data_IF_833868241730
#
_entry.id   IF_833868241730
#
_cell.length_a   1.000
_cell.length_b   1.000
_cell.length_c   1.000
_cell.angle_alpha   90.00
_cell.angle_beta   90.00
_cell.angle_gamma   90.00
#
_symmetry.space_group_name_H-M   'P 1'
#
loop_
_entity.id
_entity.type
_entity.pdbx_description
1 polymer ?
#
# COMPACT_ATOMS: atom_id res chain seq x y z
N UNK A 1 -0.54 -13.13 -2.95
CA UNK A 1 -0.79 -12.26 -3.58
C UNK A 1 0.63 -10.99 -3.02
N UNK A 2 1.59 -11.54 -2.17
CA UNK A 2 3.03 -10.47 -1.74
C UNK A 2 3.39 -10.51 -3.02
N UNK A 3 4.40 -9.51 -3.99
CA UNK A 3 5.38 -9.47 -4.61
C UNK A 3 6.87 -9.63 -4.01
N UNK A 4 7.46 -10.60 -4.48
CA UNK A 4 8.51 -11.63 -3.50
C UNK A 4 9.55 -10.58 -3.37
N UNK A 5 9.85 -9.88 -4.70
CA UNK A 5 11.24 -8.74 -4.07
C UNK A 5 11.47 -7.83 -3.01
N UNK A 6 9.68 -7.22 -3.38
CA UNK A 6 9.70 -6.12 -2.31
C UNK A 6 9.08 -6.00 -1.08
N UNK A 7 8.46 -7.28 -1.15
CA UNK A 7 7.71 -8.16 -0.13
C UNK A 7 6.10 -6.88 0.38
N UNK A 8 6.35 -5.84 -0.91
CA UNK A 8 4.89 -5.66 -0.96
C UNK A 8 3.55 -5.91 -1.97
N UNK A 9 1.85 -5.46 -1.89
CA UNK A 9 0.97 -5.85 -2.84
C UNK A 9 0.98 -4.60 -3.86
N UNK A 10 0.62 -5.78 -4.72
CA UNK A 10 0.40 -4.95 -6.45
C UNK A 10 -1.21 -3.45 -6.39
N UNK A 11 -1.14 -3.12 -7.58
CA UNK A 11 -2.16 -2.14 -7.31
C UNK A 11 -3.91 -2.99 -7.61
N UNK A 12 -3.57 -4.46 -8.40
CA UNK A 12 -4.63 -5.17 -8.71
C UNK A 12 -3.45 -6.48 -8.55
N UNK A 13 -4.13 -7.04 -6.93
CA UNK A 13 -3.36 -8.03 -5.97
C UNK A 13 -3.15 -9.54 -6.82
N UNK A 14 -3.73 -9.72 -7.32
CA UNK A 14 -3.93 -11.45 -8.39
C UNK A 14 -3.66 -10.89 -9.75
N UNK A 15 -3.33 -10.18 -10.07
CA UNK A 15 -2.85 -9.93 -11.69
C UNK A 15 -1.14 -9.56 -11.96
N UNK A 16 -0.40 -10.02 -11.16
CA UNK A 16 1.17 -10.15 -11.59
C UNK A 16 1.49 -9.90 -12.85
N UNK A 17 0.63 -10.14 -14.26
CA UNK A 17 0.84 -11.03 -15.38
C UNK A 17 0.28 -9.21 -16.01
N UNK A 18 -0.11 -8.55 -15.41
CA UNK A 18 -0.75 -7.13 -16.06
C UNK A 18 0.53 -5.59 -16.66
N UNK A 19 1.08 -5.70 -17.83
CA UNK A 19 1.93 -4.54 -18.05
C UNK A 19 1.15 -3.39 -17.34
N UNK A 20 2.21 -2.17 -16.53
CA UNK A 20 2.31 -1.20 -15.49
C UNK A 20 1.78 -1.47 -14.12
N UNK A 21 0.99 -2.57 -13.81
CA UNK A 21 0.88 -3.08 -12.45
C UNK A 21 2.01 -2.73 -11.53
N UNK A 22 1.79 -2.53 -10.35
CA UNK A 22 2.96 -1.44 -9.66
C UNK A 22 2.80 -2.18 -7.92
N UNK A 23 3.41 -2.08 -7.36
CA UNK A 23 3.20 -2.18 -5.64
C UNK A 23 2.65 -0.89 -5.22
N UNK A 24 1.52 -1.02 -4.35
CA UNK A 24 0.94 0.07 -4.40
C UNK A 24 1.10 0.13 -2.68
N UNK A 25 1.64 1.65 -2.15
CA UNK A 25 2.23 1.73 -1.12
C UNK A 25 0.92 2.19 0.16
N UNK A 26 -0.55 2.50 -0.45
CA UNK A 26 -1.42 2.50 0.97
C UNK A 26 -2.20 1.38 0.82
N UNK A 27 -2.16 0.87 0.15
CA UNK A 27 -2.78 -0.48 0.70
C UNK A 27 -2.07 -1.59 1.20
N UNK A 28 -0.62 -1.79 1.10
CA UNK A 28 0.45 -2.53 1.09
C UNK A 28 0.26 -2.40 3.15
N UNK A 29 0.78 -0.62 3.16
CA UNK A 29 0.99 -0.23 4.39
C UNK A 29 -0.30 -0.42 5.07
N UNK A 30 -1.97 -0.41 4.68
CA UNK A 30 -2.63 -1.31 5.49
C UNK A 30 -2.66 -2.62 5.82
N UNK A 31 -2.25 -3.42 4.77
CA UNK A 31 -2.33 -4.69 5.01
C UNK A 31 -0.95 -4.55 6.04
N UNK A 32 -0.07 -4.20 6.05
CA UNK A 32 1.28 -4.38 6.92
C UNK A 32 0.57 -4.07 8.32
N UNK A 33 -0.03 -2.81 8.84
CA UNK A 33 -1.01 -3.00 9.88
C UNK A 33 -2.01 -3.67 10.28
N UNK A 34 -2.67 -4.28 10.04
CA UNK A 34 -3.86 -5.41 9.64
C UNK A 34 -3.38 -6.41 10.17
N UNK A 35 -1.60 -6.88 9.82
CA UNK A 35 -0.90 -8.19 9.99
C UNK A 35 -0.32 -8.05 11.34
N UNK A 36 0.53 -7.06 11.48
CA UNK A 36 1.21 -6.50 12.89
C UNK A 36 0.32 -6.82 14.05
N UNK A 37 -0.67 -5.40 14.05
CA UNK A 37 -1.46 -5.65 14.90
C UNK A 37 -2.47 -7.06 15.28
N UNK A 38 -3.34 -7.62 14.47
CA UNK A 38 -3.24 -8.71 14.11
C UNK A 38 -2.44 -10.15 15.35
N UNK A 39 -1.39 -10.28 14.74
CA UNK A 39 -0.67 -10.97 15.28
C UNK A 39 -0.39 -10.23 17.10
N UNK A 40 0.15 -9.04 16.87
CA UNK A 40 0.11 -8.47 18.53
C UNK A 40 -1.12 -8.88 19.51
N UNK A 41 -2.22 -8.83 18.84
CA UNK A 41 -3.42 -8.87 19.35
C UNK A 41 -3.91 -10.06 19.48
N UNK A 42 -3.20 -11.33 19.38
CA UNK A 42 -3.16 -12.82 19.28
C UNK A 42 -4.26 -13.13 18.25
N UNK A 43 -4.97 -12.44 17.37
CA UNK A 43 -6.02 -13.13 16.42
C UNK A 43 -4.75 -13.37 15.25
N UNK A 44 -4.05 -13.23 14.69
CA UNK A 44 -3.40 -13.84 13.67
C UNK A 44 -1.99 -14.43 14.19
N UNK A 45 -1.34 -15.64 13.96
CA UNK A 45 0.06 -16.45 14.70
C UNK A 45 0.94 -15.57 14.18
N UNK A 46 1.92 -15.88 14.96
CA UNK A 46 2.81 -14.41 15.66
C UNK A 46 3.91 -14.28 14.13
N UNK A 47 3.99 -15.35 13.31
CA UNK A 47 4.77 -15.24 12.03
C UNK A 47 4.17 -13.77 11.15
N UNK A 48 2.67 -13.75 11.24
CA UNK A 48 2.14 -12.29 10.53
C UNK A 48 3.13 -11.07 10.80
N UNK A 49 3.18 -11.18 12.20
CA UNK A 49 3.42 -9.99 12.56
C UNK A 49 5.03 -9.51 11.61
N UNK A 50 5.58 -10.46 11.64
CA UNK A 50 6.90 -10.43 10.86
C UNK A 50 6.58 -10.43 9.24
N UNK A 51 5.82 -10.56 8.78
CA UNK A 51 4.79 -10.89 7.28
C UNK A 51 4.72 -9.54 7.67
N UNK A 52 3.79 -8.54 8.22
CA UNK A 52 3.34 -7.22 7.94
C UNK A 52 5.02 -6.31 8.23
N UNK A 53 6.17 -6.61 9.25
CA UNK A 53 7.07 -5.70 8.98
C UNK A 53 7.53 -5.62 8.01
N UNK A 54 8.25 -7.07 7.21
CA UNK A 54 8.60 -7.08 5.90
C UNK A 54 8.00 -6.49 5.14
N UNK A 55 6.50 -6.09 5.00
CA UNK A 55 5.42 -4.86 4.44
C UNK A 55 6.12 -3.78 4.37
N UNK A 56 6.01 -3.27 4.86
CA UNK A 56 6.69 -1.89 5.79
C UNK A 56 8.26 -1.51 5.53
N UNK A 57 8.86 -2.84 5.25
CA UNK A 57 10.54 -2.54 5.10
C UNK A 57 10.94 -1.83 3.45
N UNK A 58 9.68 -3.20 2.58
CA UNK A 58 9.63 -2.94 1.32
C UNK A 58 8.65 -1.54 1.10
N UNK A 59 8.29 -0.89 1.62
CA UNK A 59 7.57 0.43 1.08
C UNK A 59 8.70 1.29 1.25
N UNK A 60 9.59 1.26 2.47
CA UNK A 60 10.84 2.12 3.04
C UNK A 60 11.71 1.82 1.40
N UNK A 61 12.24 0.40 1.42
CA UNK A 61 13.48 0.44 0.73
C UNK A 61 13.04 1.26 -0.92
N UNK A 62 11.56 0.98 -1.26
CA UNK A 62 10.82 1.05 -2.68
C UNK A 62 10.27 2.12 -2.89
N UNK A 63 10.06 3.24 -2.13
CA UNK A 63 9.14 4.52 -2.06
C UNK A 63 9.26 5.49 -1.55
N UNK A 64 9.99 5.06 -0.16
CA UNK A 64 10.36 6.69 0.76
C UNK A 64 12.05 7.18 0.34
N UNK A 65 11.88 7.98 -0.53
CA UNK A 65 12.45 8.61 -0.87
C UNK A 65 13.25 10.33 -0.63
N UNK A 66 14.58 10.55 -0.52
CA UNK A 66 15.04 11.80 -0.26
C UNK A 66 15.04 12.68 -1.25
N UNK A 67 13.86 13.82 -1.02
CA UNK A 67 13.26 14.96 -2.72
C UNK A 67 14.11 15.96 -1.96
N UNK A 68 14.18 17.12 -2.48
CA UNK A 68 15.17 18.59 -2.04
C UNK A 68 14.65 19.51 -0.91
N UNK A 69 13.10 19.30 -0.37
CA UNK A 69 12.55 19.88 0.54
C UNK A 69 12.37 18.33 1.88
N UNK A 70 12.65 17.33 1.33
CA UNK A 70 12.91 16.25 2.67
C UNK A 70 12.41 14.84 2.56
N UNK A 71 11.81 14.24 2.68
CA UNK A 71 11.58 12.81 2.34
C UNK A 71 10.39 12.69 1.54
N UNK A 72 10.15 12.10 1.10
CA UNK A 72 8.79 11.49 -0.46
C UNK A 72 8.59 10.43 -0.35
N UNK A 73 6.84 10.04 0.29
CA UNK A 73 6.68 8.78 0.03
C UNK A 73 5.71 8.63 -1.31
N UNK A 74 6.23 7.69 -2.01
CA UNK A 74 5.36 7.40 -3.40
C UNK A 74 4.81 6.22 -4.00
N UNK A 75 4.39 5.90 -4.82
CA UNK A 75 3.88 4.93 -4.89
C UNK A 75 2.39 4.61 -4.57
N UNK A 76 1.82 6.00 -4.32
CA UNK A 76 0.39 5.86 -3.82
C UNK A 76 -0.26 5.95 -4.99
N UNK A 77 -1.64 5.32 -5.27
CA UNK A 77 -2.82 5.55 -5.95
C UNK A 77 -3.69 6.93 -5.28
N UNK A 78 -3.79 7.80 -6.20
CA UNK A 78 -4.74 8.73 -6.02
C UNK A 78 -6.25 8.42 -5.23
N UNK A 79 -6.79 7.72 -5.86
CA UNK A 79 -8.11 7.23 -5.73
C UNK A 79 -8.73 6.64 -6.62
N UNK A 80 -8.90 5.44 -6.48
CA UNK A 80 -9.33 3.80 -7.34
C UNK A 80 -10.75 3.69 -6.69
N UNK A 81 -11.86 3.40 -7.70
CA UNK A 81 -13.12 2.78 -7.11
C UNK A 81 -14.00 2.21 -8.13
N UNK A 82 -15.15 1.67 -7.72
CA UNK A 82 -16.27 1.20 -8.93
C UNK A 82 -17.34 2.47 -8.70
N UNK A 83 -17.88 2.57 -9.82
CA UNK A 83 -18.89 3.84 -10.04
C UNK A 83 -19.00 5.14 -10.13
N UNK A 84 -19.59 5.96 -10.24
CA UNK A 84 -19.26 7.17 -10.66
C UNK A 84 -18.81 8.33 -9.85
N UNK A 85 -18.88 7.41 -7.82
CA UNK A 85 -18.39 8.40 -6.81
C UNK A 85 -18.47 9.34 -6.90
N UNK A 86 -18.61 10.36 -6.04
CA UNK A 86 -18.91 12.07 -5.25
C UNK A 86 -19.01 12.86 -6.62
N UNK A 87 -17.71 12.53 -7.28
CA UNK A 87 -17.24 13.40 -8.51
C UNK A 87 -17.89 13.10 -9.73
N UNK A 88 -18.75 12.27 -9.97
CA UNK A 88 -19.48 11.77 -10.91
C UNK A 88 -19.05 11.15 -12.33
N UNK A 89 -17.67 10.58 -12.22
CA UNK A 89 -16.74 10.38 -13.48
C UNK A 89 -17.51 8.94 -13.64
N UNK A 90 -17.46 8.79 -15.10
CA UNK A 90 -18.27 7.63 -15.64
C UNK A 90 -16.84 6.62 -16.29
N UNK A 91 -15.74 7.05 -15.87
CA UNK A 91 -14.46 6.23 -16.58
C UNK A 91 -14.27 4.90 -15.40
N UNK A 92 -15.00 5.22 -13.98
CA UNK A 92 -14.43 4.10 -13.23
C UNK A 92 -15.04 2.51 -13.29
N UNK A 93 -14.80 2.41 -14.28
CA UNK A 93 -15.31 1.02 -14.73
C UNK A 93 -15.01 -0.07 -13.48
N UNK A 94 -14.20 -0.45 -12.99
CA UNK A 94 -13.80 -1.34 -12.21
C UNK A 94 -13.27 -2.64 -13.18
N UNK A 95 -12.90 -2.40 -14.26
CA UNK A 95 -11.88 -3.07 -14.67
C UNK A 95 -10.21 -3.05 -13.82
N UNK A 96 -9.51 -4.17 -14.38
CA UNK A 96 -7.77 -4.02 -14.54
C UNK A 96 -7.09 -2.88 -14.50
N UNK A 97 -7.91 -2.57 -16.23
CA UNK A 97 -7.19 -0.74 -16.85
C UNK A 97 -7.33 0.09 -15.79
N UNK A 98 -8.45 0.19 -15.96
CA UNK A 98 -9.42 1.08 -15.05
C UNK A 98 -8.17 1.57 -13.88
N UNK A 99 -8.10 0.16 -13.13
CA UNK A 99 -7.44 0.88 -11.81
C UNK A 99 -5.94 1.03 -12.16
N UNK A 100 -5.23 0.57 -12.86
CA UNK A 100 -3.76 0.81 -13.55
C UNK A 100 -3.67 2.41 -13.79
N UNK A 101 -4.86 3.23 -14.57
CA UNK A 101 -5.31 4.17 -15.60
C UNK A 101 -5.02 4.94 -14.10
N UNK A 102 -5.53 4.80 -12.58
CA UNK A 102 -5.25 6.05 -11.73
C UNK A 102 -3.70 6.74 -11.44
N UNK A 103 -4.00 7.98 -11.19
CA UNK A 103 -2.99 8.59 -10.68
C UNK A 103 -2.12 8.12 -9.82
N UNK A 104 -0.88 7.83 -10.09
CA UNK A 104 0.08 7.35 -8.61
C UNK A 104 0.72 9.03 -8.07
N UNK A 105 0.39 9.32 -7.04
CA UNK A 105 0.73 10.17 -6.15
C UNK A 105 1.75 10.41 -5.17
N UNK A 106 2.82 11.27 -4.72
CA UNK A 106 3.76 11.63 -4.06
C UNK A 106 2.87 12.47 -2.72
N UNK A 107 3.16 11.61 -1.30
CA UNK A 107 2.81 12.21 0.09
C UNK A 107 1.02 12.59 -0.09
N UNK A 108 0.37 11.71 -0.54
CA UNK A 108 -1.46 11.43 -0.26
C UNK A 108 -1.35 11.47 0.81
N UNK A 109 -2.13 11.81 1.41
CA UNK A 109 -2.71 11.94 2.90
C UNK A 109 -3.26 10.49 3.19
N UNK A 110 -3.76 9.89 2.41
CA UNK A 110 -4.23 7.96 2.80
C UNK A 110 -3.12 7.60 2.90
N UNK A 111 -2.04 7.51 2.05
CA UNK A 111 -1.21 6.68 1.80
C UNK A 111 -0.06 6.88 2.98
N UNK A 112 0.18 8.20 3.71
CA UNK A 112 0.87 8.92 4.32
C UNK A 112 0.31 8.14 6.30
N UNK A 113 -1.13 8.45 5.77
CA UNK A 113 -1.75 7.93 7.48
C UNK A 113 -1.56 6.70 7.88
N UNK A 114 -1.84 5.62 6.36
CA UNK A 114 -1.66 4.20 6.93
C UNK A 114 0.02 3.54 7.03
N UNK A 115 0.68 4.36 6.12
CA UNK A 115 2.00 4.15 6.55
C UNK A 115 2.70 4.57 8.09
N UNK A 116 1.74 5.30 8.84
CA UNK A 116 2.34 6.02 10.46
C UNK A 116 1.57 5.24 10.94
N UNK A 117 0.39 4.74 10.63
CA UNK A 117 -0.03 3.48 11.36
C UNK A 117 0.41 2.16 11.63
N UNK A 118 0.98 2.06 10.74
CA UNK A 118 1.75 0.73 10.15
C UNK A 118 3.14 0.83 11.21
N UNK A 119 4.41 1.85 10.93
CA UNK A 119 5.50 2.47 11.82
C UNK A 119 4.77 2.64 13.20
N UNK A 120 3.85 2.93 13.76
CA UNK A 120 3.03 3.20 14.98
C UNK A 120 3.15 1.65 15.29
N UNK A 121 2.53 1.04 14.69
CA UNK A 121 2.15 -0.77 15.27
C UNK A 121 3.35 -1.13 15.04
N UNK A 122 4.64 -1.45 14.42
CA UNK A 122 5.70 -1.69 14.19
C UNK A 122 6.75 -1.58 15.32
N UNK A 123 6.96 -0.22 16.07
CA UNK A 123 7.20 0.57 17.28
C UNK A 123 6.91 -0.29 18.37
N UNK A 124 5.17 -0.70 18.28
CA UNK A 124 4.69 -1.08 19.51
C UNK A 124 5.13 -2.55 19.40
N UNK A 125 5.92 -3.62 18.63
CA UNK A 125 6.21 -5.00 18.58
C UNK A 125 7.93 -4.90 19.11
N UNK A 126 8.49 -3.76 19.14
CA UNK A 126 9.94 -3.61 19.39
C UNK A 126 9.59 -3.78 21.16
#
# INVERSE_FOLDING_TARGET
YRVADTGMFLQVVDRADLTGNYSETSGSAMVAYALMKGARLGMLPPEYGEKGSRVLDGIRDTYLKKGEQGWELHGICASAGLGPGPDNRTDRTGTPEYYLSEKQMVDNQHGAAACMMAVSEQLRRA
#
